data_IF_981947354540
#
_entry.id   IF_981947354540
#
_cell.length_a   1.000
_cell.length_b   1.000
_cell.length_c   1.000
_cell.angle_alpha   90.00
_cell.angle_beta   90.00
_cell.angle_gamma   90.00
#
_symmetry.space_group_name_H-M   'P 1'
#
loop_
_entity.id
_entity.type
_entity.pdbx_description
1 polymer ?
#
# COMPACT_ATOMS: atom_id res chain seq x y z
N UNK A 1 -12.05 -15.59 6.12
CA UNK A 1 -11.76 -15.55 4.79
C UNK A 1 -10.21 -15.12 4.17
N UNK A 2 -9.47 -16.02 3.69
CA UNK A 2 -7.95 -15.77 3.51
C UNK A 2 -7.67 -14.76 2.85
N UNK A 3 -7.32 -14.01 3.19
CA UNK A 3 -6.37 -13.04 3.00
C UNK A 3 -5.26 -12.98 1.71
N UNK A 4 -5.68 -13.83 0.78
CA UNK A 4 -4.81 -14.63 -0.12
C UNK A 4 -3.74 -13.52 -0.86
N UNK A 5 -3.92 -12.43 -0.34
CA UNK A 5 -3.17 -11.12 -1.72
C UNK A 5 -1.71 -11.47 -0.80
N UNK A 6 -1.73 -11.77 0.57
CA UNK A 6 0.07 -12.42 0.57
C UNK A 6 0.42 -13.87 1.05
N UNK A 7 -0.67 -14.57 0.59
CA UNK A 7 -0.73 -15.72 0.74
C UNK A 7 0.07 -16.38 -0.78
N UNK A 8 -0.30 -15.93 -1.49
CA UNK A 8 0.23 -15.98 -2.82
C UNK A 8 1.99 -15.83 -2.69
N UNK A 9 2.05 -15.11 -2.19
CA UNK A 9 3.42 -14.48 -1.97
C UNK A 9 4.13 -15.21 -1.29
N UNK A 10 3.82 -16.38 -0.45
CA UNK A 10 4.71 -17.00 0.84
C UNK A 10 4.26 -18.63 0.63
N UNK A 11 3.63 -18.95 -0.23
CA UNK A 11 3.18 -20.24 -0.75
C UNK A 11 4.29 -20.52 -2.22
N UNK A 12 5.15 -20.12 -2.50
CA UNK A 12 6.16 -19.91 -3.65
C UNK A 12 7.56 -20.48 -3.21
N UNK A 13 7.77 -21.42 -2.61
CA UNK A 13 9.19 -21.84 -2.03
C UNK A 13 10.15 -21.55 -3.01
N UNK A 14 10.14 -21.34 -4.24
CA UNK A 14 11.34 -20.86 -5.17
C UNK A 14 12.00 -19.31 -5.44
N UNK A 15 10.52 -18.67 -5.01
CA UNK A 15 11.43 -16.88 -5.26
C UNK A 15 11.45 -15.95 -3.89
N UNK A 16 11.17 -16.63 -2.94
CA UNK A 16 11.20 -15.91 -1.17
C UNK A 16 12.47 -14.85 -1.47
N UNK A 17 13.00 -15.76 -1.56
CA UNK A 17 14.48 -14.64 -1.46
C UNK A 17 15.26 -13.68 -2.07
N UNK A 18 14.54 -13.78 -3.73
CA UNK A 18 14.36 -12.74 -4.16
C UNK A 18 13.75 -11.17 -4.37
N UNK A 19 12.51 -11.83 -3.54
CA UNK A 19 11.62 -11.05 -3.10
C UNK A 19 12.17 -10.00 -1.82
N UNK A 20 12.35 -10.92 -1.10
CA UNK A 20 13.08 -10.24 0.38
C UNK A 20 14.61 -9.88 -0.30
N UNK A 21 14.96 -9.73 -0.86
CA UNK A 21 16.29 -9.12 -1.57
C UNK A 21 15.58 -7.71 -2.08
N UNK A 22 14.83 -7.66 -2.82
CA UNK A 22 13.85 -6.54 -3.37
C UNK A 22 13.75 -5.73 -2.62
N UNK A 23 12.61 -6.34 -1.54
CA UNK A 23 12.73 -5.44 -0.36
C UNK A 23 13.31 -5.01 0.51
N UNK A 24 15.08 -5.46 0.65
CA UNK A 24 15.70 -5.13 1.57
C UNK A 24 16.16 -4.23 0.80
N UNK A 25 16.33 -4.10 -0.58
CA UNK A 25 16.54 -2.94 -1.52
C UNK A 25 16.06 -1.93 -1.55
N UNK A 26 14.86 -1.72 -1.48
CA UNK A 26 13.76 -0.51 -1.21
C UNK A 26 14.00 0.10 -0.24
N UNK A 27 13.64 -0.79 0.65
CA UNK A 27 14.10 -0.10 2.26
C UNK A 27 15.02 0.50 2.50
N UNK A 28 16.48 -0.11 1.83
CA UNK A 28 17.56 0.39 2.06
C UNK A 28 17.69 1.88 1.25
N UNK A 29 17.17 2.09 0.70
CA UNK A 29 17.10 3.40 -0.56
C UNK A 29 15.74 4.34 -0.04
N UNK A 30 14.76 3.75 0.31
CA UNK A 30 13.50 4.52 0.16
C UNK A 30 12.83 4.40 1.56
N UNK A 31 12.04 5.72 1.43
CA UNK A 31 11.10 5.76 3.09
C UNK A 31 9.49 5.96 2.45
N UNK A 32 8.55 4.88 2.72
CA UNK A 32 7.32 4.99 2.06
C UNK A 32 6.40 5.41 3.85
N UNK A 33 5.74 6.01 3.06
CA UNK A 33 4.81 6.60 4.65
C UNK A 33 3.67 6.63 3.74
N UNK A 34 2.70 5.79 4.47
CA UNK A 34 0.63 5.78 4.27
C UNK A 34 0.15 6.36 5.57
N UNK A 35 -0.94 7.55 4.85
CA UNK A 35 -1.71 8.20 5.32
C UNK A 35 -3.39 8.18 4.58
N UNK A 36 -4.03 8.27 5.19
CA UNK A 36 -4.33 8.59 6.89
C UNK A 36 -4.50 7.28 7.87
N UNK A 37 -4.12 7.36 8.77
CA UNK A 37 -3.70 5.80 9.85
C UNK A 37 -5.14 5.05 10.26
N UNK A 38 -6.81 6.05 10.28
CA UNK A 38 -7.87 5.82 10.21
C UNK A 38 -8.99 5.98 8.99
N UNK A 39 -9.75 5.26 9.07
CA UNK A 39 -10.96 5.92 7.45
C UNK A 39 -12.39 6.18 8.71
N UNK A 40 -12.96 7.29 7.85
CA UNK A 40 -14.38 7.38 8.74
C UNK A 40 -15.42 6.88 7.92
N UNK A 41 -16.48 6.69 8.05
CA UNK A 41 -17.56 5.92 7.13
C UNK A 41 -18.08 7.85 6.46
N UNK A 42 -18.19 6.88 4.68
CA UNK A 42 -18.60 7.41 4.06
C UNK A 42 -17.44 8.04 3.23
N UNK A 43 -16.85 8.91 2.80
CA UNK A 43 -15.82 9.60 1.78
C UNK A 43 -14.56 9.59 2.55
N UNK A 44 -13.48 8.67 1.94
CA UNK A 44 -11.98 8.92 2.72
C UNK A 44 -10.70 9.21 1.33
N UNK A 45 -9.80 9.73 1.33
CA UNK A 45 -8.68 9.73 0.58
C UNK A 45 -7.76 9.04 1.38
N UNK A 46 -6.58 8.55 0.44
CA UNK A 46 -5.20 7.68 1.05
C UNK A 46 -4.20 8.45 0.16
N UNK A 47 -2.72 8.64 0.74
CA UNK A 47 -1.94 9.57 0.02
C UNK A 47 -0.64 8.54 0.12
N UNK A 48 0.12 7.87 -0.61
CA UNK A 48 0.91 7.61 -0.48
C UNK A 48 2.38 8.35 -0.74
N UNK A 49 3.29 8.80 0.48
CA UNK A 49 4.42 9.46 0.23
C UNK A 49 5.69 8.50 0.00
N UNK A 50 6.52 8.71 -1.00
CA UNK A 50 7.67 7.69 -1.36
C UNK A 50 8.69 8.96 -1.70
N UNK A 51 9.83 8.77 -0.39
CA UNK A 51 11.26 9.53 -0.48
C UNK A 51 12.47 8.76 -0.17
N UNK A 52 13.36 9.48 -0.62
CA UNK A 52 14.66 9.39 -0.61
C UNK A 52 14.99 8.72 1.07
N UNK A 53 15.89 7.64 1.38
CA UNK A 53 16.07 7.20 3.12
C UNK A 53 16.35 8.81 4.17
N UNK A 54 17.49 10.01 3.27
CA UNK A 54 17.15 11.22 4.06
C UNK A 54 16.16 12.07 3.70
N UNK A 55 15.00 11.27 2.70
CA UNK A 55 13.80 12.91 3.12
C UNK A 55 13.97 13.86 1.75
N UNK A 56 15.12 13.64 1.53
CA UNK A 56 15.29 14.59 0.45
C UNK A 56 14.96 15.33 -0.79
N UNK A 57 14.36 13.91 -1.33
CA UNK A 57 13.87 13.79 -2.59
C UNK A 57 13.04 13.23 -2.73
N UNK A 58 11.80 13.31 -3.61
CA UNK A 58 11.01 12.68 -3.57
C UNK A 58 10.43 11.72 -4.74
N UNK A 59 9.91 11.02 -5.20
CA UNK A 59 10.28 9.56 -5.92
C UNK A 59 8.85 9.80 -6.77
N UNK A 60 8.94 9.50 -7.66
CA UNK A 60 7.41 9.93 -8.63
C UNK A 60 7.37 8.80 -10.02
N UNK A 61 8.76 8.15 -10.16
CA UNK A 61 8.47 7.01 -10.92
C UNK A 61 7.99 5.70 -10.64
N UNK A 62 7.97 5.81 -9.42
CA UNK A 62 7.42 4.08 -8.76
C UNK A 62 6.23 3.74 -9.44
N UNK A 63 5.91 2.49 -9.52
CA UNK A 63 4.35 2.13 -9.86
C UNK A 63 4.23 1.53 -8.18
N UNK A 64 2.70 2.34 -8.30
CA UNK A 64 2.05 2.24 -6.98
C UNK A 64 0.73 0.99 -7.04
N UNK A 65 0.19 -0.08 -6.40
CA UNK A 65 -1.15 -0.19 -6.17
C UNK A 65 -1.09 -0.26 -4.93
N UNK A 66 -2.47 0.30 -4.65
CA UNK A 66 -2.95 0.18 -3.56
C UNK A 66 -4.66 -0.82 -3.14
N UNK A 67 -4.71 -1.38 -2.09
CA UNK A 67 -5.94 -2.14 -2.35
C UNK A 67 -6.24 -2.26 -0.59
N UNK A 68 -7.70 -1.50 -0.54
CA UNK A 68 -8.25 -1.87 0.65
C UNK A 68 -9.48 -2.79 0.61
N UNK A 69 -9.06 -3.59 1.67
CA UNK A 69 -10.02 -4.90 2.18
C UNK A 69 -10.19 -5.06 3.38
N UNK A 70 -10.86 -5.68 3.94
CA UNK A 70 -11.66 -6.33 5.05
C UNK A 70 -10.24 -7.54 5.29
N UNK A 71 -10.44 -7.85 6.59
CA UNK A 71 -9.32 -8.68 7.21
C UNK A 71 -10.49 -9.87 7.25
N UNK A 72 -11.50 -9.87 7.04
CA UNK A 72 -12.83 -10.79 7.38
C UNK A 72 -13.15 -11.77 5.97
N UNK A 73 -13.25 -10.45 4.89
CA UNK A 73 -13.99 -10.61 3.55
C UNK A 73 -13.49 -10.11 2.68
N UNK A 74 -13.23 -10.13 1.38
CA UNK A 74 -12.81 -9.35 0.07
C UNK A 74 -14.25 -8.97 -0.88
N UNK A 75 -15.04 -8.90 0.19
CA UNK A 75 -16.35 -8.11 -0.76
C UNK A 75 -16.54 -6.61 -0.95
N UNK A 76 -15.90 -6.04 -0.05
CA UNK A 76 -15.88 -5.22 0.18
C UNK A 76 -14.13 -4.24 -0.45
N UNK A 77 -13.81 -4.80 -1.48
CA UNK A 77 -12.17 -4.56 -1.77
C UNK A 77 -12.31 -3.41 -2.89
N UNK A 78 -11.21 -2.37 -2.60
CA UNK A 78 -11.32 -1.92 -3.42
C UNK A 78 -9.73 -1.31 -4.05
N UNK A 79 -9.90 -1.69 -5.33
CA UNK A 79 -8.18 -1.18 -5.50
C UNK A 79 -8.09 0.08 -6.52
N UNK A 80 -7.32 0.94 -5.81
CA UNK A 80 -6.70 2.21 -6.48
C UNK A 80 -5.62 2.51 -6.96
N UNK A 81 -5.49 3.53 -7.93
CA UNK A 81 -4.50 3.49 -8.98
C UNK A 81 -3.98 5.27 -7.93
N UNK A 82 -2.87 5.52 -8.61
CA UNK A 82 -2.49 6.99 -8.08
C UNK A 82 -3.25 7.61 -8.94
N UNK A 83 -3.82 8.96 -9.18
CA UNK A 83 -4.23 9.44 -10.08
C UNK A 83 -3.11 10.39 -10.41
N UNK A 84 -1.86 11.10 -9.22
CA UNK A 84 -1.13 11.86 -9.69
C UNK A 84 0.12 11.64 -8.94
N UNK A 85 1.11 12.01 -9.14
CA UNK A 85 2.30 11.88 -8.63
C UNK A 85 3.47 12.57 -8.82
N UNK A 86 3.41 13.90 -7.12
CA UNK A 86 3.65 15.03 -7.21
C UNK A 86 4.78 15.45 -6.06
N UNK A 87 6.44 15.40 -6.14
CA UNK A 87 7.10 15.29 -5.24
C UNK A 87 7.02 14.07 -4.24
N UNK A 88 7.24 12.75 -5.12
CA UNK A 88 7.06 11.84 -3.78
C UNK A 88 5.61 11.56 -3.46
N UNK A 89 4.90 12.49 -3.51
CA UNK A 89 3.25 12.54 -3.30
C UNK A 89 2.63 12.00 -4.14
N UNK A 90 1.65 10.85 -3.79
CA UNK A 90 1.00 9.81 -4.79
C UNK A 90 -0.72 9.85 -4.03
N UNK A 91 -1.34 11.10 -4.99
CA UNK A 91 -2.80 10.70 -4.68
C UNK A 91 -3.97 10.10 -5.47
N UNK A 92 -4.46 9.54 -4.35
CA UNK A 92 -5.41 8.39 -5.32
C UNK A 92 -6.79 8.79 -5.28
N UNK A 93 -7.25 8.36 -5.89
CA UNK A 93 -8.94 8.41 -5.93
C UNK A 93 -9.66 8.19 -4.18
N UNK A 94 -10.53 8.99 -4.56
CA UNK A 94 -11.41 9.18 -3.08
C UNK A 94 -12.32 7.93 -3.32
N UNK A 95 -12.48 7.18 -2.09
CA UNK A 95 -13.45 5.98 -2.03
C UNK A 95 -14.19 5.95 -1.19
N UNK A 96 -15.20 5.24 -0.89
CA UNK A 96 -16.50 5.31 0.41
C UNK A 96 -15.73 3.85 1.53
N UNK A 97 -16.13 4.23 2.29
CA UNK A 97 -15.86 3.30 3.58
C UNK A 97 -17.20 3.00 3.81
N UNK A 98 -18.13 1.91 3.35
CA UNK A 98 -19.44 1.61 4.55
C UNK A 98 -19.91 1.09 5.59
N UNK A 99 -18.37 -0.12 5.89
CA UNK A 99 -18.50 -0.43 6.91
C UNK A 99 -17.49 -0.35 7.53
N UNK A 100 -17.55 0.13 9.70
CA UNK A 100 -16.83 -0.01 10.59
C UNK A 100 -15.90 -0.77 10.90
N UNK A 101 -14.83 -0.58 11.57
CA UNK A 101 -13.98 -1.46 12.01
C UNK A 101 -13.07 -1.81 11.58
N UNK A 102 -12.18 -3.02 11.45
CA UNK A 102 -10.77 -3.34 10.82
C UNK A 102 -11.07 -3.07 9.26
N UNK A 103 -9.96 -1.98 9.11
CA UNK A 103 -10.16 -2.66 7.57
C UNK A 103 -7.94 -2.59 7.49
N UNK A 104 -8.18 -2.80 6.11
CA UNK A 104 -6.48 -2.90 5.73
C UNK A 104 -5.75 -2.58 4.53
N UNK A 105 -5.08 -1.66 4.88
CA UNK A 105 -4.69 -1.07 3.48
C UNK A 105 -2.81 -2.32 2.97
N UNK A 106 -3.51 -2.51 1.60
CA UNK A 106 -2.47 -3.09 1.14
C UNK A 106 -1.62 -2.41 0.16
N UNK A 107 -0.43 -1.88 0.62
CA UNK A 107 -0.02 -0.86 -0.63
C UNK A 107 1.62 -1.62 -1.11
N UNK A 108 1.53 -2.21 -3.13
CA UNK A 108 2.77 -2.32 -3.32
C UNK A 108 3.37 -1.60 -4.33
N UNK A 109 4.40 -1.39 -4.41
CA UNK A 109 5.62 -0.57 -4.56
C UNK A 109 6.23 -1.16 -5.34
N UNK A 110 6.46 -1.30 -7.11
CA UNK A 110 7.34 -1.41 -7.61
C UNK A 110 8.00 -0.06 -8.22
N UNK A 111 9.78 -0.20 -7.64
CA UNK A 111 10.81 0.96 -8.54
C UNK A 111 12.01 0.18 -9.00
N UNK A 112 12.07 0.47 -10.26
CA UNK A 112 13.03 0.03 -11.55
C UNK A 112 13.15 -1.77 -10.85
N UNK A 113 14.14 -1.94 -10.43
CA UNK A 113 14.83 -3.81 -9.82
C UNK A 113 14.24 -3.95 -7.93
N UNK A 114 13.72 -2.85 -7.55
CA UNK A 114 13.25 -2.81 -5.85
C UNK A 114 11.98 -2.76 -6.48
N UNK A 115 11.30 -3.69 -5.64
CA UNK A 115 9.73 -3.69 -4.48
C UNK A 115 9.62 -3.39 -3.20
N UNK A 116 8.30 -3.17 -2.79
CA UNK A 116 8.32 -3.09 -1.62
C UNK A 116 6.62 -3.06 -1.52
N UNK A 117 6.31 -4.45 -0.29
CA UNK A 117 4.85 -4.25 0.40
C UNK A 117 4.42 -4.14 1.37
N UNK A 118 3.37 -3.20 1.72
CA UNK A 118 3.10 -2.75 3.02
C UNK A 118 1.62 -2.68 3.20
N UNK A 119 1.57 -3.76 4.57
CA UNK A 119 0.25 -3.50 5.36
C UNK A 119 0.38 -3.12 6.37
N UNK A 120 -0.63 -1.85 6.23
CA UNK A 120 -1.10 -1.04 6.98
C UNK A 120 -3.01 -1.72 7.74
N UNK A 121 -2.59 -1.82 9.16
CA UNK A 121 -4.08 -1.69 9.45
C UNK A 121 -4.24 -0.54 9.93
N UNK A 122 -5.81 -0.10 9.63
CA UNK A 122 -6.37 0.92 9.89
C UNK A 122 -7.76 0.59 10.43
N UNK A 123 -8.38 1.44 11.27
CA UNK A 123 -10.15 1.27 11.60
C UNK A 123 -10.94 2.57 10.97
N UNK A 124 -11.98 2.23 10.69
CA UNK A 124 -13.02 2.83 10.54
C UNK A 124 -14.02 3.36 11.64
N UNK A 125 -13.67 4.79 11.49
CA UNK A 125 -14.70 5.27 12.84
C UNK A 125 -16.05 5.89 11.79
N UNK A 126 -16.85 6.22 13.06
CA UNK A 126 -18.37 7.13 12.44
C UNK A 126 -17.45 8.77 12.65
#
# INVERSE_FOLDING_TARGET
>A
MDNTYFADYRDVDENINELVAKERLFDSRYKVTVLPKHFTIGSNTITVAIHDLNGSKGIDEANITVLITRPDTNEYDKKLKPLSAENGLYKFEQFQIEKLGRWQILTKITLSESAAFKKTEVNATK
#
